data_IF_633532657782
#
_entry.id   IF_633532657782
#
_cell.length_a   1.000
_cell.length_b   1.000
_cell.length_c   1.000
_cell.angle_alpha   90.00
_cell.angle_beta   90.00
_cell.angle_gamma   90.00
#
_symmetry.space_group_name_H-M   'P 1'
#
loop_
_entity.id
_entity.type
_entity.pdbx_description
1 polymer ?
#
# COMPACT_ATOMS: atom_id res chain seq x y z
N UNK A 1 -11.25 -5.11 -21.47
CA UNK A 1 -10.10 -5.11 -21.43
C UNK A 1 -9.57 -3.75 -22.64
N UNK A 2 -8.10 -2.95 -21.79
CA UNK A 2 -7.72 -1.68 -22.05
C UNK A 2 -6.66 -1.85 -21.98
N UNK A 3 -5.70 -1.60 -23.26
CA UNK A 3 -3.88 -1.94 -23.21
C UNK A 3 -3.77 -0.66 -23.85
N UNK A 4 -2.77 0.17 -23.45
CA UNK A 4 -2.32 1.28 -23.53
C UNK A 4 -0.89 1.44 -23.61
N UNK A 5 -0.31 1.57 -24.54
CA UNK A 5 0.92 1.28 -25.14
C UNK A 5 1.44 2.88 -25.53
N UNK A 6 2.37 3.85 -24.75
CA UNK A 6 2.73 5.11 -25.38
C UNK A 6 4.08 5.30 -25.03
N UNK A 7 4.79 6.10 -26.32
CA UNK A 7 6.49 6.85 -25.35
C UNK A 7 6.21 8.04 -25.61
N UNK A 8 6.68 9.46 -24.99
CA UNK A 8 7.16 10.21 -25.58
C UNK A 8 5.96 11.56 -25.12
N UNK A 9 4.91 10.91 -24.77
CA UNK A 9 3.51 11.81 -24.18
C UNK A 9 3.95 12.81 -23.19
N UNK A 10 3.15 14.08 -23.04
CA UNK A 10 2.83 15.07 -22.54
C UNK A 10 2.13 14.55 -21.20
N UNK A 11 0.95 13.87 -21.55
CA UNK A 11 -0.15 13.60 -20.88
C UNK A 11 -0.77 12.43 -21.05
N UNK A 12 -1.40 11.44 -19.93
CA UNK A 12 -1.98 10.35 -20.40
C UNK A 12 -3.80 10.60 -19.14
N UNK A 13 -4.43 10.13 -19.91
CA UNK A 13 -5.60 10.48 -18.91
C UNK A 13 -6.85 9.05 -19.29
N UNK A 14 -6.86 8.47 -18.43
CA UNK A 14 -7.45 7.15 -18.03
C UNK A 14 -8.85 7.42 -17.17
N UNK A 15 -10.07 7.05 -17.44
CA UNK A 15 -11.68 6.98 -17.22
C UNK A 15 -12.02 6.06 -17.46
N UNK A 16 -12.41 5.09 -16.40
CA UNK A 16 -13.19 3.78 -16.11
C UNK A 16 -14.62 3.89 -15.54
N UNK A 17 -15.46 3.93 -16.07
CA UNK A 17 -16.96 3.49 -15.26
C UNK A 17 -17.55 2.63 -15.76
N UNK A 18 -17.73 1.09 -15.48
CA UNK A 18 -18.33 0.52 -15.49
C UNK A 18 -19.12 -0.24 -14.33
N UNK A 19 -19.95 -1.00 -14.83
CA UNK A 19 -21.12 -1.92 -13.91
C UNK A 19 -21.57 -3.12 -14.43
N UNK A 20 -22.03 -3.98 -13.48
CA UNK A 20 -22.63 -5.40 -13.95
C UNK A 20 -21.50 -6.12 -15.21
N UNK A 21 -19.92 -6.26 -15.14
CA UNK A 21 -19.51 -6.93 -15.86
C UNK A 21 -19.17 -8.07 -15.03
N UNK A 22 -18.63 -8.57 -15.58
CA UNK A 22 -17.77 -10.28 -15.16
C UNK A 22 -16.17 -10.13 -15.16
N UNK A 23 -15.80 -9.27 -15.91
CA UNK A 23 -14.39 -8.73 -15.85
C UNK A 23 -13.74 -7.74 -16.29
N UNK A 24 -13.29 -6.58 -15.60
CA UNK A 24 -12.45 -5.54 -16.11
C UNK A 24 -10.86 -6.19 -16.32
N UNK A 25 -9.97 -5.63 -17.61
CA UNK A 25 -8.35 -5.50 -17.29
C UNK A 25 -8.06 -4.89 -17.87
N UNK A 26 -6.67 -4.06 -16.99
CA UNK A 26 -6.38 -2.47 -17.14
C UNK A 26 -5.23 -2.80 -17.87
N UNK A 27 -4.50 -2.34 -18.66
CA UNK A 27 -2.74 -2.72 -18.96
C UNK A 27 -2.37 -1.08 -19.41
N UNK A 28 -1.59 -0.37 -18.67
CA UNK A 28 -0.87 0.43 -18.92
C UNK A 28 1.09 0.17 -19.03
N UNK A 29 1.15 0.40 -20.32
CA UNK A 29 2.82 0.27 -20.18
C UNK A 29 3.04 1.84 -20.56
N UNK A 30 3.58 2.92 -20.36
CA UNK A 30 4.21 4.09 -20.75
C UNK A 30 5.64 4.27 -20.19
N UNK A 31 6.39 5.16 -21.55
CA UNK A 31 7.56 5.47 -21.03
C UNK A 31 7.87 7.17 -21.72
N UNK A 32 8.56 7.67 -20.68
CA UNK A 32 8.97 9.18 -20.66
C UNK A 32 7.23 9.79 -21.03
N UNK A 33 6.76 9.67 -19.80
CA UNK A 33 5.74 10.87 -19.54
C UNK A 33 5.58 11.70 -18.55
N UNK A 34 5.34 12.98 -19.01
CA UNK A 34 5.32 14.16 -18.12
C UNK A 34 4.02 13.66 -16.61
N UNK A 35 2.62 13.29 -17.43
CA UNK A 35 1.76 13.14 -16.07
C UNK A 35 0.70 11.68 -16.53
N UNK A 36 0.33 11.20 -16.47
CA UNK A 36 -0.18 10.44 -15.99
C UNK A 36 -1.59 10.01 -14.42
N UNK A 37 -2.78 10.04 -15.60
CA UNK A 37 -3.95 10.45 -14.20
C UNK A 37 -4.99 9.01 -15.00
N UNK A 38 -5.28 8.49 -13.68
CA UNK A 38 -6.51 7.30 -13.44
C UNK A 38 -7.72 7.15 -12.68
N UNK A 39 -8.82 7.46 -13.01
CA UNK A 39 -9.90 7.23 -12.26
C UNK A 39 -10.71 6.36 -12.52
N UNK A 40 -10.72 5.44 -11.76
CA UNK A 40 -11.93 4.16 -12.22
C UNK A 40 -12.59 4.03 -11.09
N UNK A 41 -13.93 3.53 -11.18
CA UNK A 41 -15.05 3.49 -10.64
C UNK A 41 -15.64 2.39 -11.03
N UNK A 42 -16.14 1.15 -9.67
CA UNK A 42 -16.33 -0.06 -10.54
C UNK A 42 -17.49 -0.91 -9.64
N UNK A 43 -18.75 -1.35 -10.00
CA UNK A 43 -19.44 -1.58 -9.22
C UNK A 43 -20.32 -3.25 -9.58
N UNK A 44 -19.75 -4.13 -9.19
CA UNK A 44 -20.93 -5.05 -9.30
C UNK A 44 -20.12 -6.03 -10.45
N UNK A 45 -18.68 -6.59 -10.06
CA UNK A 45 -17.54 -6.88 -10.92
C UNK A 45 -17.10 -8.36 -10.29
N UNK A 46 -17.26 -9.73 -11.31
CA UNK A 46 -16.60 -10.83 -10.87
C UNK A 46 -15.02 -10.37 -10.52
N UNK A 47 -14.16 -10.08 -11.39
CA UNK A 47 -12.58 -9.70 -11.51
C UNK A 47 -12.44 -8.57 -11.81
N UNK A 48 -11.30 -7.64 -11.66
CA UNK A 48 -10.72 -6.75 -12.14
C UNK A 48 -9.22 -6.84 -11.76
N UNK A 49 -8.60 -6.43 -12.60
CA UNK A 49 -7.10 -6.70 -12.70
C UNK A 49 -6.38 -5.24 -13.54
N UNK A 50 -5.63 -5.16 -12.79
CA UNK A 50 -5.07 -3.13 -13.43
C UNK A 50 -3.38 -3.49 -13.08
N UNK A 51 -2.85 -3.45 -14.41
CA UNK A 51 -1.27 -3.89 -14.37
C UNK A 51 -0.71 -2.53 -15.25
N UNK A 52 -0.05 -1.73 -14.82
CA UNK A 52 0.58 -0.52 -14.62
C UNK A 52 2.57 -0.45 -14.31
N UNK A 53 2.61 -0.05 -15.53
CA UNK A 53 4.46 -0.47 -15.89
C UNK A 53 4.84 1.50 -16.61
N UNK A 54 4.85 1.89 -15.33
CA UNK A 54 5.73 3.45 -16.05
C UNK A 54 7.25 3.27 -15.93
N UNK A 55 7.76 4.06 -16.95
CA UNK A 55 9.44 4.56 -16.83
C UNK A 55 9.48 5.89 -17.53
N UNK A 56 10.33 6.46 -16.45
CA UNK A 56 10.70 7.82 -16.71
C UNK A 56 9.18 8.40 -16.47
N UNK A 57 8.38 9.12 -15.64
CA UNK A 57 7.10 9.80 -15.02
C UNK A 57 7.18 10.99 -14.06
N UNK A 58 7.18 12.38 -14.79
CA UNK A 58 7.20 13.35 -13.71
C UNK A 58 6.12 12.96 -12.57
N UNK A 59 4.39 12.73 -12.52
CA UNK A 59 3.64 12.22 -11.89
C UNK A 59 2.86 11.34 -11.98
N UNK A 60 2.42 10.87 -11.57
CA UNK A 60 1.61 9.68 -11.54
C UNK A 60 0.28 10.21 -10.48
N UNK A 61 -1.20 10.17 -10.79
CA UNK A 61 -1.98 10.30 -10.22
C UNK A 61 -3.08 8.97 -10.26
N UNK A 62 -3.45 8.10 -9.15
CA UNK A 62 -4.69 7.08 -9.46
C UNK A 62 -5.42 7.29 -8.21
N UNK A 63 -6.64 7.32 -8.84
CA UNK A 63 -7.88 7.24 -7.91
C UNK A 63 -9.00 6.36 -8.26
N UNK A 64 -9.04 5.31 -7.04
CA UNK A 64 -9.58 3.89 -7.10
C UNK A 64 -10.94 3.87 -6.35
N UNK A 65 -12.19 3.66 -6.71
CA UNK A 65 -13.38 3.26 -6.00
C UNK A 65 -13.57 2.01 -6.48
N UNK A 66 -13.52 0.64 -5.87
CA UNK A 66 -14.32 -0.32 -6.10
C UNK A 66 -15.45 -0.90 -5.01
N UNK A 67 -17.06 -1.33 -5.71
CA UNK A 67 -17.91 -1.71 -4.64
C UNK A 67 -17.87 -2.89 -5.39
N UNK A 68 -18.61 -3.93 -4.23
CA UNK A 68 -19.11 -5.03 -4.41
C UNK A 68 -18.35 -6.07 -5.54
N UNK A 69 -17.10 -6.42 -4.90
CA UNK A 69 -16.37 -7.01 -6.32
C UNK A 69 -15.61 -7.96 -6.04
N UNK A 70 -15.39 -9.84 -6.06
CA UNK A 70 -15.24 -10.89 -6.24
C UNK A 70 -13.70 -10.84 -5.33
N UNK A 71 -12.83 -10.42 -6.70
CA UNK A 71 -11.37 -10.16 -6.16
C UNK A 71 -10.93 -9.09 -7.12
N UNK A 72 -9.84 -8.09 -6.69
CA UNK A 72 -9.06 -7.28 -7.18
C UNK A 72 -8.00 -7.52 -7.30
N UNK A 73 -6.97 -7.34 -8.36
CA UNK A 73 -5.48 -7.63 -8.38
C UNK A 73 -5.08 -6.65 -9.08
N UNK A 74 -3.88 -5.92 -8.42
CA UNK A 74 -3.21 -4.45 -8.97
C UNK A 74 -1.78 -4.57 -8.57
N UNK A 75 -1.37 -4.69 -10.34
CA UNK A 75 0.31 -4.41 -10.03
C UNK A 75 0.93 -3.16 -10.56
N UNK A 76 1.21 -2.60 -9.99
CA UNK A 76 2.25 -1.25 -9.54
C UNK A 76 3.62 -1.29 -10.36
N UNK A 77 4.20 -1.33 -11.51
CA UNK A 77 6.12 -1.14 -11.20
C UNK A 77 5.69 0.56 -11.79
N UNK A 78 6.88 1.60 -11.12
CA UNK A 78 7.65 2.40 -11.46
C UNK A 78 8.99 2.92 -11.18
N UNK A 79 9.84 2.82 -12.15
CA UNK A 79 11.42 2.49 -12.25
C UNK A 79 11.59 4.16 -11.60
N UNK A 80 11.05 5.21 -12.43
CA UNK A 80 11.42 6.58 -12.26
C UNK A 80 10.37 7.28 -12.36
N UNK A 81 10.09 8.12 -10.93
CA UNK A 81 8.99 8.93 -10.31
C UNK A 81 9.34 10.39 -9.96
N UNK A 82 8.94 11.28 -10.25
CA UNK A 82 9.11 12.22 -9.36
C UNK A 82 7.92 12.28 -7.94
N UNK A 83 6.76 12.16 -8.39
CA UNK A 83 5.53 11.81 -7.52
C UNK A 83 4.79 11.02 -8.10
N UNK A 84 4.30 10.56 -6.80
CA UNK A 84 3.42 9.25 -7.20
C UNK A 84 2.11 9.60 -5.82
N UNK A 85 0.84 9.75 -6.67
CA UNK A 85 -0.36 9.52 -5.56
C UNK A 85 -1.16 8.89 -6.26
N UNK A 86 -1.52 7.69 -4.88
CA UNK A 86 -2.79 6.76 -5.06
C UNK A 86 -3.98 6.94 -3.80
N UNK A 87 -5.06 7.34 -4.39
CA UNK A 87 -5.87 7.02 -3.42
C UNK A 87 -6.88 5.90 -4.01
N UNK A 88 -7.68 5.06 -2.75
CA UNK A 88 -7.91 4.13 -3.08
C UNK A 88 -9.07 3.69 -2.13
N UNK A 89 -10.41 3.48 -2.86
CA UNK A 89 -11.63 3.22 -1.58
C UNK A 89 -12.36 2.23 -2.33
N UNK A 90 -12.48 1.03 -1.51
CA UNK A 90 -13.17 -0.43 -1.81
C UNK A 90 -13.85 -0.44 -0.23
N UNK A 91 -15.16 -0.96 -1.05
CA UNK A 91 -15.98 -1.63 -0.71
C UNK A 91 -16.83 -3.30 -0.68
N UNK A 92 -16.49 -4.17 -0.03
CA UNK A 92 -17.37 -5.28 -0.22
C UNK A 92 -16.61 -6.18 -1.42
N UNK A 93 -15.87 -6.45 -0.72
CA UNK A 93 -14.64 -7.20 -1.73
C UNK A 93 -14.32 -8.27 -1.24
N UNK A 94 -14.44 -9.52 -1.74
CA UNK A 94 -14.05 -10.76 -0.91
C UNK A 94 -12.35 -10.95 -1.27
N UNK A 95 -11.45 -10.68 -2.15
CA UNK A 95 -10.11 -10.97 -1.92
C UNK A 95 -9.39 -9.41 -3.00
N UNK A 96 -8.40 -9.04 -1.92
CA UNK A 96 -7.86 -8.13 -2.53
C UNK A 96 -6.24 -8.66 -2.80
N UNK A 97 -5.58 -8.46 -3.35
CA UNK A 97 -4.10 -8.27 -4.39
C UNK A 97 -3.34 -7.10 -4.68
N UNK A 98 -2.58 -6.55 -4.03
CA UNK A 98 -2.01 -5.07 -4.49
C UNK A 98 -0.45 -5.43 -4.55
N UNK A 99 0.32 -5.76 -5.41
CA UNK A 99 1.71 -5.52 -5.78
C UNK A 99 2.32 -4.17 -6.14
N UNK A 100 2.89 -3.39 -5.38
CA UNK A 100 3.71 -2.46 -5.58
C UNK A 100 5.34 -2.36 -5.61
N UNK A 101 5.69 -1.87 -6.99
CA UNK A 101 7.55 -2.25 -6.69
C UNK A 101 8.03 -0.31 -7.87
N UNK A 102 8.40 0.41 -6.58
CA UNK A 102 9.53 1.37 -7.03
C UNK A 102 10.42 1.45 -6.54
N UNK A 103 11.06 1.95 -8.34
CA UNK A 103 12.65 2.33 -7.71
C UNK A 103 13.23 3.46 -7.66
N UNK A 104 12.94 4.10 -8.17
CA UNK A 104 13.41 5.66 -7.89
C UNK A 104 12.20 6.95 -7.65
N UNK A 105 12.09 7.05 -6.66
CA UNK A 105 10.83 8.45 -6.12
C UNK A 105 11.23 9.30 -5.42
N UNK A 106 10.58 10.52 -5.89
CA UNK A 106 11.10 11.55 -4.93
C UNK A 106 10.17 11.93 -4.03
N UNK A 107 8.71 11.49 -4.26
CA UNK A 107 7.26 11.27 -3.01
C UNK A 107 6.29 10.71 -3.59
N UNK A 108 6.58 10.01 -2.40
CA UNK A 108 5.08 9.02 -2.70
C UNK A 108 4.24 8.88 -1.67
N UNK A 109 3.01 9.18 -2.14
CA UNK A 109 1.61 8.84 -1.36
C UNK A 109 0.62 8.57 -1.45
N UNK A 110 0.00 7.55 -0.31
CA UNK A 110 -0.50 6.58 -0.55
C UNK A 110 -1.87 6.71 0.44
N UNK A 111 -3.05 6.64 0.04
CA UNK A 111 -4.66 6.46 0.82
C UNK A 111 -5.00 5.20 0.49
N UNK A 112 -5.41 4.60 1.37
CA UNK A 112 -6.10 3.34 1.25
C UNK A 112 -7.30 2.85 2.42
N UNK A 113 -8.19 3.32 1.98
CA UNK A 113 -9.96 2.68 2.58
C UNK A 113 -10.28 1.37 2.36
N UNK A 114 -10.22 0.19 2.91
CA UNK A 114 -11.15 -1.00 2.83
C UNK A 114 -12.43 -1.42 3.71
N UNK A 115 -13.05 -1.66 3.38
CA UNK A 115 -14.52 -2.28 4.40
C UNK A 115 -14.87 -3.53 3.68
N UNK A 116 -15.07 -4.26 4.53
CA UNK A 116 -15.85 -6.06 4.56
C UNK A 116 -14.62 -6.52 3.37
N UNK A 117 -13.39 -7.36 3.98
CA UNK A 117 -13.35 -7.77 3.05
C UNK A 117 -12.40 -9.95 3.56
N UNK A 118 -12.67 -10.69 3.23
CA UNK A 118 -12.03 -11.87 3.29
C UNK A 118 -10.34 -11.50 3.28
N UNK A 119 -9.97 -11.41 2.62
CA UNK A 119 -8.82 -11.39 2.20
C UNK A 119 -7.91 -10.36 1.85
N UNK A 120 -6.89 -9.80 2.34
CA UNK A 120 -6.01 -8.64 1.50
C UNK A 120 -4.36 -9.13 1.80
N UNK A 121 -3.51 -9.07 0.66
CA UNK A 121 -2.93 -9.33 0.44
C UNK A 121 -2.03 -8.06 -0.05
N UNK A 122 -0.53 -7.62 0.79
CA UNK A 122 0.07 -6.23 -0.45
C UNK A 122 1.39 -6.78 -0.22
N UNK A 123 2.07 -6.40 -0.99
CA UNK A 123 3.51 -6.93 -1.62
C UNK A 123 4.10 -5.44 -1.57
N UNK A 124 4.35 -4.55 -0.99
CA UNK A 124 5.27 -3.57 -1.47
C UNK A 124 6.82 -3.58 -1.38
N UNK A 125 7.74 -3.23 -2.73
CA UNK A 125 9.06 -2.61 -2.78
C UNK A 125 9.56 -2.03 -3.02
N UNK A 126 10.00 -1.12 -2.30
CA UNK A 126 10.47 0.92 -2.25
C UNK A 126 11.98 0.48 -2.07
N UNK A 127 12.72 1.10 -3.53
CA UNK A 127 14.10 1.76 -3.08
C UNK A 127 14.35 3.25 -3.40
N UNK A 128 15.20 3.58 -3.23
CA UNK A 128 15.48 5.20 -3.42
C UNK A 128 14.57 6.17 -3.52
N UNK A 129 13.81 5.87 -2.66
CA UNK A 129 12.77 6.81 -2.03
C UNK A 129 12.97 8.01 -0.93
N UNK A 130 12.87 9.49 -1.63
CA UNK A 130 13.20 10.26 -0.99
C UNK A 130 11.70 10.56 0.22
N UNK A 131 10.70 10.81 -0.15
CA UNK A 131 9.28 10.50 1.01
C UNK A 131 8.68 9.06 0.54
N UNK A 132 7.75 8.87 1.18
CA UNK A 132 7.09 8.07 1.18
C UNK A 132 5.85 8.17 2.74
N UNK A 133 5.03 8.78 2.22
CA UNK A 133 3.88 8.63 3.42
C UNK A 133 2.42 7.61 2.78
N UNK A 134 2.07 7.10 3.71
CA UNK A 134 1.08 5.92 3.44
C UNK A 134 0.38 6.03 4.84
N UNK A 135 -1.23 6.10 4.45
CA UNK A 135 -2.50 5.81 5.43
C UNK A 135 -3.23 4.52 4.74
N UNK A 136 -3.83 4.29 5.92
CA UNK A 136 -4.60 2.73 5.80
C UNK A 136 -5.71 2.61 6.87
N UNK A 137 -7.04 2.75 6.44
CA UNK A 137 -7.79 2.14 7.37
C UNK A 137 -8.88 0.92 6.38
N UNK A 138 -8.61 -0.22 7.43
CA UNK A 138 -9.08 -1.70 7.14
C UNK A 138 -10.24 -1.62 8.24
N UNK A 139 -11.48 -2.46 7.44
CA UNK A 139 -12.56 -2.36 8.82
C UNK A 139 -12.96 -3.62 8.07
N UNK A 140 -13.22 -5.26 9.43
CA UNK A 140 -14.16 -6.20 8.88
C UNK A 140 -13.32 -7.08 7.96
N UNK A 141 -12.17 -7.35 7.86
CA UNK A 141 -11.62 -7.78 7.49
C UNK A 141 -11.74 -9.26 8.00
N UNK A 142 -10.88 -10.75 7.33
CA UNK A 142 -10.86 -11.89 7.56
C UNK A 142 -9.11 -12.14 8.19
N UNK A 143 -8.57 -12.09 6.80
CA UNK A 143 -7.28 -12.03 7.08
C UNK A 143 -6.72 -10.70 6.33
N UNK A 144 -5.70 -10.45 6.54
CA UNK A 144 -4.28 -9.24 6.20
C UNK A 144 -2.72 -9.80 6.12
N UNK A 145 -2.12 -10.17 5.22
CA UNK A 145 -0.87 -10.24 4.69
C UNK A 145 -0.46 -9.26 4.16
N UNK A 146 0.49 -8.90 4.54
CA UNK A 146 1.36 -7.25 4.39
C UNK A 146 3.01 -7.95 4.39
N UNK A 147 3.53 -7.66 3.02
CA UNK A 147 5.53 -8.03 3.08
C UNK A 147 5.42 -7.25 2.37
N UNK A 148 6.52 -6.37 3.03
CA UNK A 148 7.34 -4.37 2.85
C UNK A 148 8.86 -4.69 2.79
N UNK A 149 8.97 -4.51 1.62
CA UNK A 149 10.51 -4.32 1.71
C UNK A 149 11.38 -3.03 1.19
N UNK A 150 11.98 -2.08 2.25
CA UNK A 150 11.79 -0.60 1.86
C UNK A 150 13.64 -0.24 2.11
N UNK A 151 13.85 0.03 1.36
CA UNK A 151 15.31 0.11 1.29
C UNK A 151 16.20 1.83 0.48
N UNK A 152 16.53 2.44 1.36
CA UNK A 152 17.50 3.60 1.25
C UNK A 152 16.41 4.76 1.33
N UNK A 153 15.58 5.00 2.12
CA UNK A 153 14.59 6.06 2.14
C UNK A 153 15.28 7.46 3.31
N UNK A 154 14.39 8.50 2.83
CA UNK A 154 14.83 9.65 3.69
C UNK A 154 13.99 9.86 4.62
N UNK A 155 12.57 9.40 4.54
CA UNK A 155 12.13 9.72 5.59
C UNK A 155 10.12 8.77 4.92
N UNK A 156 10.25 8.53 5.80
CA UNK A 156 8.80 7.18 5.96
C UNK A 156 7.78 7.72 7.07
N UNK A 157 6.45 7.94 6.69
CA UNK A 157 5.15 8.42 7.53
C UNK A 157 4.46 7.30 6.94
N UNK A 158 3.75 6.67 8.15
CA UNK A 158 2.69 5.57 8.01
C UNK A 158 2.07 5.65 9.30
N UNK A 159 0.63 5.90 8.90
CA UNK A 159 -0.48 6.00 9.75
C UNK A 159 -1.56 4.58 9.23
N UNK A 160 -2.02 3.45 10.75
CA UNK A 160 -2.79 2.63 10.44
C UNK A 160 -3.87 2.63 11.28
N UNK A 161 -4.77 1.95 10.63
CA UNK A 161 -5.87 2.42 11.80
C UNK A 161 -6.79 0.87 11.21
N UNK A 162 -6.76 -0.29 12.02
CA UNK A 162 -7.19 -1.58 11.99
C UNK A 162 -8.27 -1.90 13.05
N UNK A 163 -9.47 -2.68 12.61
CA UNK A 163 -10.73 -2.91 13.12
C UNK A 163 -11.37 -4.09 12.77
N UNK A 164 -11.71 -5.12 13.81
CA UNK A 164 -12.68 -6.21 13.48
C UNK A 164 -11.89 -7.28 12.53
N UNK A 165 -10.53 -7.22 12.85
CA UNK A 165 -9.63 -8.31 12.24
C UNK A 165 -9.54 -9.85 12.75
N UNK A 166 -9.85 -10.67 12.08
CA UNK A 166 -9.47 -11.87 12.32
C UNK A 166 -7.66 -12.10 12.21
N UNK A 167 -6.99 -12.18 11.14
CA UNK A 167 -5.95 -12.47 11.65
C UNK A 167 -4.86 -11.48 10.55
N UNK A 168 -3.32 -10.75 11.33
CA UNK A 168 -2.89 -10.13 10.71
C UNK A 168 -1.47 -11.31 10.49
N UNK A 169 -0.56 -10.91 9.72
CA UNK A 169 0.53 -11.35 9.39
C UNK A 169 1.51 -10.16 8.44
N UNK A 170 2.48 -9.72 9.20
CA UNK A 170 3.15 -8.77 8.71
C UNK A 170 4.79 -9.33 8.69
N UNK A 171 5.41 -8.80 7.41
CA UNK A 171 6.73 -9.21 7.41
C UNK A 171 7.20 -7.43 6.42
N UNK A 172 8.28 -7.18 7.61
CA UNK A 172 8.86 -6.13 7.34
C UNK A 172 10.62 -6.14 7.41
N UNK A 173 11.13 -5.51 6.15
CA UNK A 173 12.54 -5.55 6.30
C UNK A 173 12.81 -4.27 5.40
N UNK A 174 13.24 -3.18 6.73
CA UNK A 174 14.06 -1.90 6.67
C UNK A 174 15.82 -1.89 6.44
N UNK A 175 15.75 -1.51 5.30
CA UNK A 175 17.17 -0.86 4.43
C UNK A 175 17.52 0.98 4.99
N UNK A 176 18.41 1.34 5.44
CA UNK A 176 18.75 2.69 5.22
C UNK A 176 17.81 3.29 5.59
N UNK A 177 17.02 3.76 7.09
CA UNK A 177 16.17 4.83 6.54
C UNK A 177 16.69 5.87 7.78
N UNK A 178 16.76 6.97 7.01
CA UNK A 178 17.02 7.95 7.68
C UNK A 178 16.05 8.26 8.74
N UNK A 179 14.49 9.11 8.37
CA UNK A 179 13.59 9.25 9.61
C UNK A 179 12.19 8.36 9.54
N UNK A 180 12.00 7.75 10.73
CA UNK A 180 10.48 6.87 10.59
C UNK A 180 9.61 7.18 11.44
N UNK A 181 8.41 7.47 10.87
CA UNK A 181 7.22 7.84 11.72
C UNK A 181 6.31 6.84 11.79
N UNK A 182 5.65 6.27 12.66
CA UNK A 182 4.56 4.85 12.05
C UNK A 182 3.64 5.34 13.43
N UNK A 183 2.10 5.85 12.90
CA UNK A 183 1.37 5.81 14.37
C UNK A 183 0.72 4.77 13.42
N UNK A 184 -0.37 3.64 15.05
CA UNK A 184 -0.79 2.67 14.82
C UNK A 184 -2.28 2.23 15.61
N UNK A 185 -3.24 2.30 15.21
CA UNK A 185 -4.39 1.93 16.15
C UNK A 185 -4.95 0.38 15.60
N UNK A 186 -5.03 -0.16 16.57
CA UNK A 186 -5.74 -1.87 16.45
C UNK A 186 -7.09 -1.90 17.12
N UNK A 187 -7.79 -2.28 17.21
CA UNK A 187 -9.00 -2.69 17.44
C UNK A 187 -9.42 -3.92 17.36
N UNK A 188 -9.92 -4.49 18.04
CA UNK A 188 -10.61 -5.92 18.34
C UNK A 188 -10.07 -6.99 17.35
N UNK A 189 -9.04 -7.10 17.28
CA UNK A 189 -7.68 -8.01 16.66
C UNK A 189 -7.79 -9.37 17.44
N UNK A 190 -8.32 -10.51 16.61
CA UNK A 190 -8.44 -11.90 16.86
C UNK A 190 -6.62 -12.46 17.14
N UNK A 191 -6.04 -12.35 16.13
CA UNK A 191 -4.27 -12.57 15.99
C UNK A 191 -3.34 -11.90 15.16
N UNK A 192 -2.32 -11.65 15.73
CA UNK A 192 -1.32 -10.46 15.27
C UNK A 192 0.05 -11.76 15.21
N UNK A 193 0.82 -11.73 13.84
CA UNK A 193 2.21 -12.12 13.58
C UNK A 193 2.91 -11.06 13.33
N UNK A 194 4.05 -10.26 13.41
CA UNK A 194 4.72 -9.69 13.08
C UNK A 194 6.49 -9.79 13.33
N UNK A 195 6.80 -10.04 12.19
CA UNK A 195 8.26 -10.15 11.78
C UNK A 195 9.03 -9.27 11.44
N UNK A 196 10.25 -8.01 12.12
CA UNK A 196 10.64 -7.11 11.26
C UNK A 196 12.35 -7.02 11.60
N UNK A 197 12.78 -6.97 10.47
CA UNK A 197 14.38 -6.68 10.24
C UNK A 197 14.93 -5.24 10.09
N UNK A 198 15.71 -4.94 11.20
CA UNK A 198 15.91 -3.82 10.93
C UNK A 198 17.35 -3.36 10.84
N UNK A 199 17.67 -2.92 9.75
CA UNK A 199 19.41 -2.83 9.37
C UNK A 199 19.76 -1.52 10.13
N UNK A 200 19.78 -0.34 9.62
CA UNK A 200 20.10 1.26 10.07
C UNK A 200 19.43 2.18 9.93
N UNK A 201 19.04 2.31 11.21
CA UNK A 201 17.94 3.62 11.49
C UNK A 201 18.48 4.69 11.94
N UNK A 202 18.33 5.56 11.42
CA UNK A 202 19.29 7.21 11.95
C UNK A 202 18.23 7.57 13.29
N UNK A 203 16.75 7.64 13.19
CA UNK A 203 15.96 8.41 13.98
C UNK A 203 14.44 7.87 13.39
N UNK A 204 13.93 7.16 14.50
CA UNK A 204 12.68 6.67 14.61
C UNK A 204 11.67 6.85 15.83
N UNK A 205 10.71 7.07 15.32
CA UNK A 205 9.29 6.94 16.04
C UNK A 205 7.83 6.27 16.16
N UNK A 206 7.80 5.06 16.75
CA UNK A 206 6.45 4.32 16.85
C UNK A 206 5.32 4.69 18.00
N UNK A 207 4.09 4.62 17.71
CA UNK A 207 3.21 4.32 18.50
C UNK A 207 2.19 3.67 18.28
N UNK A 208 1.76 2.86 18.75
CA UNK A 208 0.77 1.91 18.52
C UNK A 208 0.11 1.23 19.72
N UNK A 209 -1.51 1.24 20.04
CA UNK A 209 -2.57 1.51 20.24
C UNK A 209 -3.29 0.28 20.68
N UNK A 210 -3.33 -0.76 21.40
CA UNK A 210 -3.93 -1.94 21.00
C UNK A 210 -5.27 -1.76 21.50
N UNK A 211 -6.58 -2.35 21.36
CA UNK A 211 -7.91 -2.36 22.38
C UNK A 211 -8.07 -3.34 21.70
N UNK A 212 -8.02 -4.83 23.00
CA UNK A 212 -8.82 -6.48 22.68
C UNK A 212 -7.76 -6.91 21.02
N UNK A 213 -6.73 -7.58 21.90
CA UNK A 213 -6.00 -8.17 20.93
C UNK A 213 -6.01 -9.74 21.83
N UNK A 214 -6.65 -11.09 21.30
CA UNK A 214 -6.39 -12.23 21.93
C UNK A 214 -5.06 -12.88 21.58
N UNK A 215 -4.38 -12.77 20.67
CA UNK A 215 -2.85 -13.40 20.59
C UNK A 215 -2.15 -12.20 19.55
N UNK A 216 -1.26 -12.04 20.00
CA UNK A 216 0.06 -11.07 19.60
C UNK A 216 1.18 -11.98 19.84
N UNK A 217 2.13 -11.72 18.84
CA UNK A 217 3.50 -12.40 18.45
C UNK A 217 3.93 -11.62 17.53
N UNK A 218 5.64 -10.82 18.08
CA UNK A 218 6.08 -9.85 17.33
C UNK A 218 7.29 -10.72 17.35
N UNK A 219 8.42 -10.73 16.50
CA UNK A 219 9.58 -11.02 16.34
C UNK A 219 10.50 -9.33 15.53
N UNK A 220 11.53 -8.98 16.20
CA UNK A 220 12.59 -8.48 15.73
C UNK A 220 13.58 -8.36 16.07
N UNK A 221 14.02 -7.94 14.97
CA UNK A 221 15.77 -8.32 14.18
C UNK A 221 16.30 -7.09 14.31
N UNK A 222 17.38 -6.63 15.15
CA UNK A 222 18.41 -5.21 15.03
C UNK A 222 19.65 -5.28 14.35
N UNK A 223 20.34 -4.44 13.51
CA UNK A 223 21.66 -4.28 13.55
C UNK A 223 22.23 -2.63 14.06
N UNK A 224 21.82 -2.14 13.95
CA UNK A 224 22.06 -0.72 13.90
C UNK A 224 20.90 0.52 13.86
N UNK A 225 21.13 1.30 15.13
CA UNK A 225 20.33 2.08 15.33
C UNK A 225 20.55 3.46 16.06
N UNK A 226 20.36 4.13 16.00
CA UNK A 226 21.24 5.88 16.82
C UNK A 226 20.26 6.16 17.83
N UNK A 227 18.71 6.20 17.33
CA UNK A 227 17.80 6.89 18.00
C UNK A 227 16.62 6.39 17.71
N UNK A 228 15.62 5.38 18.66
CA UNK A 228 14.38 5.23 18.57
C UNK A 228 13.30 5.55 19.99
N UNK A 229 12.63 6.43 19.84
CA UNK A 229 11.37 6.50 20.70
C UNK A 229 10.35 5.66 20.36
N UNK A 230 10.07 4.20 21.26
CA UNK A 230 9.26 3.80 21.48
C UNK A 230 8.17 3.70 22.22
N UNK A 231 6.96 4.67 21.96
CA UNK A 231 5.71 4.57 23.06
C UNK A 231 5.18 3.23 23.43
N UNK A 232 4.48 3.52 24.41
CA UNK A 232 4.25 1.92 24.99
C UNK A 232 3.18 1.13 24.15
N UNK A 233 3.02 0.31 24.47
CA UNK A 233 2.14 -0.99 24.21
C UNK A 233 1.35 -0.54 25.24
N UNK A 234 -0.05 0.10 25.03
CA UNK A 234 -1.20 0.51 25.86
C UNK A 234 -2.12 -0.63 25.83
N UNK A 235 -1.70 -1.51 26.52
CA UNK A 235 -3.27 -2.72 26.97
C UNK A 235 -4.53 -1.94 27.00
N UNK A 236 -5.21 -1.89 27.19
CA UNK A 236 -6.36 -1.23 27.89
C UNK A 236 -7.24 -2.25 27.81
#
# INVERSE_FOLDING_TARGET
>A
MTNIDLSYINSVTTNIDLSYINSVMTNIDLSYINSVITDIDLCYINSVMTDIDLSYCNSVMTDTDLSYINSVMTDIVLSYCNSVMTDTDLSFINSVMTDLDLSYCNSVMTDTDLSYSNSVMTDINLSYCNRVMTDIDLSYINSVMTDIDLSYLNSVMTNIDLSYINSVMTDIDLGYINSVMTDTDLSYINSVMTDIDLSYINSGMTDIDLSYCNSLMTDTDLSYINSVMKDRIELL
#
